data_IF_156272284512
#
_entry.id   IF_156272284512
#
_cell.length_a   1.000
_cell.length_b   1.000
_cell.length_c   1.000
_cell.angle_alpha   90.00
_cell.angle_beta   90.00
_cell.angle_gamma   90.00
#
_symmetry.space_group_name_H-M   'P 1'
#
loop_
_entity.id
_entity.type
_entity.pdbx_description
1 polymer ?
#
# COMPACT_ATOMS: atom_id res chain seq x y z
N UNK A 1 -17.00 11.49 -8.14
CA UNK A 1 -16.97 10.03 -7.49
C UNK A 1 -17.62 9.14 -8.06
N UNK A 2 -17.62 8.28 -8.56
CA UNK A 2 -18.93 7.33 -8.95
C UNK A 2 -18.86 6.58 -8.00
N UNK A 3 -20.02 6.28 -7.19
CA UNK A 3 -20.68 5.19 -6.21
C UNK A 3 -20.60 4.05 -6.98
N UNK A 4 -19.89 3.02 -6.39
CA UNK A 4 -19.40 1.82 -6.62
C UNK A 4 -19.70 1.22 -5.25
N UNK A 5 -20.61 -0.09 -5.26
CA UNK A 5 -20.63 -0.58 -4.22
C UNK A 5 -18.94 -1.52 -4.39
N UNK A 6 -18.31 -1.89 -2.96
CA UNK A 6 -16.99 -2.51 -2.81
C UNK A 6 -17.14 -3.81 -3.07
N UNK A 7 -17.13 -4.97 -3.96
CA UNK A 7 -17.36 -5.97 -3.87
C UNK A 7 -16.25 -6.66 -3.09
N UNK A 8 -15.19 -6.05 -2.62
CA UNK A 8 -14.49 -6.61 -1.47
C UNK A 8 -13.34 -5.69 -1.15
N UNK A 9 -12.82 -5.62 -0.56
CA UNK A 9 -11.75 -4.55 0.27
C UNK A 9 -10.01 -4.93 0.37
N UNK A 10 -9.40 -4.29 -0.72
CA UNK A 10 -7.80 -4.75 -0.53
C UNK A 10 -7.07 -4.76 1.04
N UNK A 11 -6.44 -5.76 1.18
CA UNK A 11 -5.78 -6.49 2.56
C UNK A 11 -4.07 -5.98 1.95
N UNK A 12 -3.55 -4.94 2.11
CA UNK A 12 -2.13 -4.31 2.17
C UNK A 12 -1.91 -4.06 3.70
N UNK A 13 -2.03 -5.44 4.39
CA UNK A 13 -1.01 -4.81 5.74
C UNK A 13 0.13 -5.43 5.85
N UNK A 14 0.79 -5.73 5.27
CA UNK A 14 1.94 -6.23 5.36
C UNK A 14 2.66 -5.24 4.55
N UNK A 15 2.69 -4.86 3.23
CA UNK A 15 2.85 -3.62 2.37
C UNK A 15 2.66 -2.20 2.93
N UNK A 16 2.02 -2.26 3.76
CA UNK A 16 2.03 -0.66 4.76
C UNK A 16 2.87 -1.06 6.15
N UNK A 17 3.04 -2.30 6.46
CA UNK A 17 4.19 -2.55 7.28
C UNK A 17 5.52 -2.32 7.04
N UNK A 18 6.13 -2.72 5.69
CA UNK A 18 7.09 -2.90 5.26
C UNK A 18 7.25 -0.75 4.98
N UNK A 19 6.31 -0.37 4.09
CA UNK A 19 6.07 1.23 3.99
C UNK A 19 6.69 1.88 5.48
N UNK A 20 6.23 1.94 6.76
CA UNK A 20 6.61 2.34 7.66
C UNK A 20 8.04 1.78 8.07
N UNK A 21 8.74 1.24 7.45
CA UNK A 21 10.34 1.35 7.74
C UNK A 21 11.04 2.58 7.04
N UNK A 22 10.23 3.09 5.93
CA UNK A 22 10.67 4.21 5.28
C UNK A 22 10.48 5.59 6.17
N UNK A 23 9.33 5.73 7.08
CA UNK A 23 9.13 6.56 7.37
C UNK A 23 9.82 7.09 8.63
N UNK A 24 10.64 6.11 9.23
CA UNK A 24 11.61 6.29 10.24
C UNK A 24 12.89 6.60 9.81
N UNK A 25 13.32 6.53 8.42
CA UNK A 25 14.75 7.41 8.11
C UNK A 25 14.23 8.87 7.46
N UNK A 26 14.31 9.59 8.24
CA UNK A 26 14.32 11.45 7.47
C UNK A 26 14.92 11.69 6.44
N UNK A 27 14.73 11.44 5.32
CA UNK A 27 14.90 11.66 3.96
C UNK A 27 14.78 12.68 3.25
N UNK A 28 15.30 13.86 2.28
CA UNK A 28 15.17 14.97 2.10
C UNK A 28 14.63 14.23 0.47
N UNK A 29 13.80 14.42 -0.32
CA UNK A 29 13.47 14.21 -1.60
C UNK A 29 11.58 13.93 -2.09
N UNK A 30 11.41 12.99 -2.76
CA UNK A 30 10.17 12.74 -3.24
C UNK A 30 9.31 12.33 -2.09
N UNK A 31 7.56 12.64 -2.05
CA UNK A 31 7.11 12.51 -1.08
C UNK A 31 6.37 11.23 -1.87
N UNK A 32 6.20 9.98 -1.07
CA UNK A 32 5.04 8.53 -1.76
C UNK A 32 3.92 8.91 -0.98
N UNK A 33 2.58 8.66 -1.07
CA UNK A 33 1.54 8.30 -0.38
C UNK A 33 1.05 7.36 -0.61
N UNK A 34 0.79 6.47 0.12
CA UNK A 34 0.12 5.28 -0.11
C UNK A 34 -0.93 5.00 0.64
N UNK A 35 -1.90 4.32 1.11
CA UNK A 35 -3.41 4.25 1.61
C UNK A 35 -2.37 3.45 3.32
N UNK A 36 -3.02 4.76 4.35
CA UNK A 36 -2.53 4.56 5.46
C UNK A 36 -0.62 5.30 6.10
N UNK A 37 -0.25 5.44 5.10
CA UNK A 37 1.04 5.97 5.39
C UNK A 37 1.70 6.70 4.12
N UNK A 38 2.52 8.20 4.38
CA UNK A 38 3.04 8.79 3.90
C UNK A 38 4.50 8.59 4.16
N UNK A 39 5.57 9.00 2.98
CA UNK A 39 7.29 8.95 3.31
C UNK A 39 7.88 9.49 2.55
N UNK A 40 9.06 9.83 2.86
CA UNK A 40 9.69 10.78 1.85
C UNK A 40 10.70 10.07 1.51
N UNK A 41 11.27 9.40 0.20
CA UNK A 41 12.32 8.92 -0.66
C UNK A 41 13.17 9.60 -1.66
N UNK A 42 14.80 9.58 -1.80
CA UNK A 42 15.49 9.84 -2.75
C UNK A 42 15.84 9.10 -3.60
N UNK A 43 15.18 8.58 -4.85
CA UNK A 43 15.46 7.55 -5.99
C UNK A 43 16.45 7.16 -6.50
N UNK A 44 17.89 6.52 -6.36
CA UNK A 44 18.79 6.55 -7.18
C UNK A 44 18.42 6.48 -8.30
N UNK A 45 19.71 6.40 -9.61
CA UNK A 45 19.31 6.51 -10.93
C UNK A 45 18.79 5.25 -11.59
N UNK A 46 19.18 4.03 -10.82
CA UNK A 46 18.46 2.94 -11.56
C UNK A 46 16.85 2.71 -11.24
N UNK A 47 16.53 3.01 -9.95
CA UNK A 47 15.41 3.36 -9.78
C UNK A 47 14.63 4.72 -10.16
N UNK A 48 15.28 5.38 -11.00
CA UNK A 48 14.65 6.79 -11.82
C UNK A 48 14.09 5.81 -13.42
N UNK A 49 15.43 5.64 -13.97
CA UNK A 49 15.40 4.52 -14.73
C UNK A 49 14.25 3.84 -15.15
N UNK A 50 13.94 2.30 -14.13
CA UNK A 50 13.36 1.64 -14.18
C UNK A 50 11.61 2.02 -13.99
N UNK A 51 11.60 3.45 -12.84
CA UNK A 51 10.69 3.84 -13.14
C UNK A 51 9.51 4.80 -14.15
N UNK A 52 10.72 5.74 -14.89
CA UNK A 52 10.78 6.06 -15.89
C UNK A 52 9.69 5.10 -17.20
N UNK A 53 10.74 3.86 -17.35
CA UNK A 53 9.87 3.20 -17.96
C UNK A 53 8.65 1.75 -17.92
N UNK A 54 8.97 1.91 -16.35
CA UNK A 54 7.31 1.56 -16.14
C UNK A 54 5.99 2.18 -16.15
N UNK A 55 6.66 3.82 -16.33
CA UNK A 55 5.58 4.73 -16.69
C UNK A 55 5.01 4.66 -18.22
N UNK A 56 5.95 4.87 -18.75
CA UNK A 56 6.07 4.31 -20.19
C UNK A 56 5.13 3.14 -20.68
N UNK A 57 5.00 2.04 -20.50
CA UNK A 57 4.70 0.91 -20.59
C UNK A 57 3.37 0.85 -20.07
N UNK A 58 3.10 1.39 -18.85
CA UNK A 58 2.12 0.99 -18.61
C UNK A 58 1.09 2.03 -18.49
N UNK A 59 1.20 3.38 -18.63
CA UNK A 59 0.25 3.92 -19.35
C UNK A 59 -0.77 3.85 -20.59
N UNK A 60 0.36 3.04 -21.67
CA UNK A 60 -0.84 2.86 -22.63
C UNK A 60 -2.04 1.41 -22.51
N UNK A 61 -1.43 0.31 -21.33
CA UNK A 61 -2.36 -0.60 -20.93
C UNK A 61 -3.60 -0.43 -20.86
N UNK A 62 -4.12 -1.27 -21.67
CA UNK A 62 -5.87 -1.16 -21.53
C UNK A 62 -6.70 -0.62 -20.67
N UNK A 63 -6.44 -1.41 -19.05
CA UNK A 63 -7.15 -1.56 -18.01
C UNK A 63 -7.26 0.05 -17.67
N UNK A 64 -5.84 0.20 -18.32
CA UNK A 64 -5.52 2.15 -17.50
C UNK A 64 -6.39 3.04 -18.59
N UNK A 65 -6.59 2.62 -19.60
CA UNK A 65 -6.82 3.32 -20.96
C UNK A 65 -8.19 3.74 -21.52
N UNK A 66 -8.49 1.97 -21.79
CA UNK A 66 -10.06 1.61 -22.23
C UNK A 66 -11.40 1.91 -21.69
N UNK A 67 -12.11 2.95 -21.80
CA UNK A 67 -13.59 3.40 -21.34
C UNK A 67 -14.44 2.22 -21.81
N UNK A 68 -14.01 1.56 -23.15
CA UNK A 68 -15.83 0.76 -23.95
C UNK A 68 -15.46 -0.38 -23.03
N UNK A 69 -16.82 -0.94 -23.09
CA UNK A 69 -17.42 -2.24 -22.65
C UNK A 69 -17.81 -2.92 -24.38
N UNK A 70 -16.81 -3.50 -24.48
CA UNK A 70 -17.12 -4.30 -26.17
C UNK A 70 -17.51 -5.44 -25.52
N UNK A 71 -18.25 -7.05 -26.04
CA UNK A 71 -18.59 -8.06 -26.00
C UNK A 71 -16.98 -9.25 -25.59
N UNK A 72 -15.99 -8.74 -25.69
CA UNK A 72 -14.41 -8.98 -25.26
C UNK A 72 -14.28 -8.28 -24.35
N UNK A 73 -14.72 -7.80 -23.32
CA UNK A 73 -14.27 -6.57 -22.10
C UNK A 73 -13.20 -7.20 -21.13
N UNK A 74 -14.29 -8.61 -20.46
CA UNK A 74 -13.34 -9.03 -19.55
C UNK A 74 -12.12 -9.79 -19.88
N UNK A 75 -12.04 -10.69 -20.99
CA UNK A 75 -11.26 -11.12 -21.31
C UNK A 75 -9.85 -10.50 -21.55
N UNK A 76 -9.96 -8.95 -22.65
CA UNK A 76 -9.40 -7.77 -23.01
C UNK A 76 -8.59 -7.50 -21.68
N UNK A 77 -9.43 -7.12 -20.49
CA UNK A 77 -9.10 -6.41 -19.04
C UNK A 77 -8.16 -7.52 -18.46
N UNK A 78 -8.39 -9.35 -18.70
CA UNK A 78 -7.85 -9.77 -17.56
C UNK A 78 -6.41 -10.07 -18.92
N UNK A 79 -6.47 -10.12 -19.91
CA UNK A 79 -5.07 -10.27 -20.83
C UNK A 79 -4.10 -9.36 -20.47
N UNK A 80 -4.68 -7.49 -20.37
CA UNK A 80 -4.36 -6.53 -19.96
C UNK A 80 -3.47 -6.61 -18.69
N UNK A 81 -4.71 -6.86 -17.39
CA UNK A 81 -3.80 -7.30 -16.39
C UNK A 81 -2.36 -8.42 -16.31
N UNK A 82 -2.85 -9.19 -16.68
CA UNK A 82 -1.60 -10.34 -17.15
C UNK A 82 -0.45 -9.62 -18.11
N UNK A 83 -0.28 -8.93 -18.46
CA UNK A 83 0.70 -7.82 -19.54
C UNK A 83 1.45 -7.17 -18.34
N UNK A 84 0.59 -6.32 -17.24
CA UNK A 84 0.89 -5.55 -16.55
C UNK A 84 2.07 -6.70 -15.18
N UNK A 85 1.15 -7.82 -14.58
CA UNK A 85 2.10 -8.56 -14.00
C UNK A 85 3.34 -9.00 -14.42
N UNK A 86 3.19 -9.21 -15.36
CA UNK A 86 4.61 -10.09 -16.41
C UNK A 86 5.70 -8.72 -16.55
N UNK A 87 5.28 -7.43 -16.35
CA UNK A 87 6.03 -6.42 -16.92
C UNK A 87 6.74 -6.23 -15.50
N UNK A 88 5.62 -5.88 -14.42
CA UNK A 88 5.78 -6.08 -12.76
C UNK A 88 7.03 -6.55 -12.36
N UNK A 89 7.07 -7.85 -12.84
CA UNK A 89 7.74 -8.95 -12.45
C UNK A 89 9.14 -9.00 -12.78
N UNK A 90 9.00 -8.63 -14.11
CA UNK A 90 10.17 -8.57 -14.47
C UNK A 90 11.38 -7.48 -14.26
N UNK A 91 10.36 -6.12 -14.04
CA UNK A 91 10.90 -5.17 -13.53
C UNK A 91 11.33 -5.37 -11.80
N UNK A 92 11.14 -6.02 -11.21
CA UNK A 92 11.05 -6.51 -9.82
C UNK A 92 12.45 -7.47 -9.79
N UNK A 93 12.65 -7.97 -10.96
CA UNK A 93 14.22 -9.06 -11.01
C UNK A 93 15.20 -7.95 -11.68
N UNK A 94 15.21 -7.10 -12.48
CA UNK A 94 15.88 -5.47 -12.94
C UNK A 94 16.27 -5.32 -11.75
N UNK A 95 15.15 -5.00 -10.42
CA UNK A 95 15.65 -4.22 -9.38
C UNK A 95 15.91 -5.12 -8.15
N UNK A 96 16.56 -6.57 -8.65
CA UNK A 96 17.00 -7.27 -7.44
C UNK A 96 17.73 -7.14 -6.26
N UNK A 97 18.43 -6.36 -6.86
CA UNK A 97 20.26 -5.63 -5.61
C UNK A 97 19.09 -4.33 -5.28
N UNK A 98 18.31 -3.94 -5.54
CA UNK A 98 17.28 -2.59 -4.82
C UNK A 98 15.81 -3.11 -4.25
N UNK A 99 15.41 -4.57 -3.73
CA UNK A 99 14.24 -4.97 -3.23
C UNK A 99 13.62 -4.22 -2.11
N UNK A 100 14.53 -3.75 -1.01
CA UNK A 100 14.13 -2.90 -0.21
C UNK A 100 14.08 -1.22 -0.34
N UNK A 101 13.45 -0.89 -2.16
CA UNK A 101 13.55 0.29 -2.31
C UNK A 101 12.07 0.80 -2.75
N UNK A 102 11.92 1.80 -3.01
CA UNK A 102 10.81 2.66 -2.80
C UNK A 102 9.97 2.29 -4.03
N UNK A 103 10.41 1.92 -5.54
CA UNK A 103 10.29 1.76 -6.34
C UNK A 103 9.73 0.01 -6.29
N UNK A 104 10.63 -0.78 -5.27
CA UNK A 104 9.84 -2.21 -5.19
C UNK A 104 8.89 -2.13 -4.65
N UNK A 105 9.00 -1.54 -3.40
CA UNK A 105 7.78 -1.81 -2.52
C UNK A 105 6.28 -1.16 -3.48
N UNK A 106 6.41 0.32 -4.21
CA UNK A 106 5.15 0.16 -5.30
C UNK A 106 4.86 -0.47 -6.33
N UNK A 107 6.01 -1.44 -7.14
CA UNK A 107 5.29 -2.42 -7.53
C UNK A 107 4.68 -3.82 -7.26
N UNK A 108 5.41 -3.88 -5.57
CA UNK A 108 4.24 -4.84 -4.76
C UNK A 108 3.33 -4.65 -4.51
N UNK A 109 2.71 -3.04 -4.24
CA UNK A 109 1.15 -2.68 -3.89
C UNK A 109 0.50 -3.10 -5.41
N UNK A 110 0.96 -2.85 -6.10
CA UNK A 110 0.64 -2.87 -7.62
C UNK A 110 0.15 -4.57 -8.14
N UNK A 111 1.07 -5.21 -7.57
CA UNK A 111 1.36 -6.88 -7.56
C UNK A 111 0.08 -7.63 -6.72
N UNK A 112 0.05 -6.96 -5.65
CA UNK A 112 -1.15 -7.70 -4.27
C UNK A 112 -2.26 -6.79 -5.02
N UNK A 113 -2.58 -5.60 -5.38
CA UNK A 113 -4.24 -5.51 -5.74
C UNK A 113 -4.22 -6.24 -6.98
N UNK A 114 -3.49 -6.80 -8.03
CA UNK A 114 -3.92 -7.45 -9.08
C UNK A 114 -4.24 -8.66 -8.50
N UNK A 115 -3.19 -9.19 -7.91
CA UNK A 115 -3.42 -10.91 -7.13
C UNK A 115 -4.74 -10.62 -6.62
N UNK A 116 -5.35 -10.06 -5.74
CA UNK A 116 -6.29 -10.04 -4.89
C UNK A 116 -7.57 -9.64 -5.77
N UNK A 117 -7.58 -9.12 -7.00
CA UNK A 117 -8.74 -8.53 -7.94
C UNK A 117 -8.71 -10.52 -9.05
N UNK A 118 -7.85 -10.81 -9.06
CA UNK A 118 -7.92 -12.75 -9.57
C UNK A 118 -8.28 -13.71 -8.68
N UNK A 119 -8.22 -13.28 -7.57
CA UNK A 119 -8.31 -14.27 -6.57
C UNK A 119 -10.49 -14.29 -6.05
N UNK A 120 -10.50 -12.71 -6.01
CA UNK A 120 -11.49 -12.67 -6.24
C UNK A 120 -12.80 -12.77 -7.58
N UNK A 121 -12.19 -12.77 -8.53
CA UNK A 121 -12.58 -13.06 -9.84
C UNK A 121 -13.09 -14.93 -10.31
N UNK A 122 -11.76 -15.27 -9.22
CA UNK A 122 -12.05 -16.92 -9.27
C UNK A 122 -13.11 -17.20 -8.61
N UNK A 123 -13.57 -16.88 -7.31
CA UNK A 123 -14.76 -16.76 -6.75
C UNK A 123 -15.75 -16.71 -7.03
N UNK A 124 -15.71 -15.26 -7.85
CA UNK A 124 -16.83 -15.03 -8.67
C UNK A 124 -17.47 -15.39 -10.00
N UNK A 125 -16.59 -16.11 -10.75
CA UNK A 125 -16.50 -17.53 -11.38
C UNK A 125 -17.25 -18.95 -11.03
N UNK A 126 -16.58 -19.48 -9.75
CA UNK A 126 -16.85 -20.38 -8.94
C UNK A 126 -18.29 -21.03 -8.55
N UNK A 127 -18.82 -19.12 -7.84
CA UNK A 127 -20.16 -18.74 -7.43
C UNK A 127 -21.24 -18.77 -8.59
N UNK A 128 -20.45 -18.61 -10.21
CA UNK A 128 -21.33 -18.13 -11.39
C UNK A 128 -21.12 -19.35 -12.27
N UNK A 129 -21.37 -20.53 -12.32
CA UNK A 129 -21.17 -21.36 -13.46
C UNK A 129 -21.29 -20.77 -15.16
N UNK A 130 -22.10 -20.05 -15.03
CA UNK A 130 -22.22 -19.46 -16.69
C UNK A 130 -21.53 -18.29 -16.57
N UNK A 131 -20.80 -17.41 -15.44
CA UNK A 131 -19.66 -16.75 -15.87
C UNK A 131 -18.60 -17.05 -16.92
N UNK A 132 -18.07 -15.97 -17.91
CA UNK A 132 -17.59 -16.48 -18.66
C UNK A 132 -16.49 -17.35 -18.77
N UNK A 133 -16.56 -18.62 -19.10
CA UNK A 133 -15.51 -19.32 -19.24
C UNK A 133 -15.79 -19.35 -21.18
N UNK A 134 -15.08 -19.33 -21.90
CA UNK A 134 -14.55 -19.04 -23.40
C UNK A 134 -16.10 -19.64 -23.60
N UNK A 135 -17.27 -18.52 -23.98
CA UNK A 135 -18.08 -18.33 -25.12
C UNK A 135 -19.07 -17.48 -24.93
N UNK A 136 -19.29 -16.92 -26.06
CA UNK A 136 -20.44 -15.57 -25.99
C UNK A 136 -21.77 -15.68 -25.85
N UNK A 137 -21.80 -16.15 -25.18
CA UNK A 137 -23.45 -16.03 -23.94
C UNK A 137 -23.44 -15.16 -23.36
N UNK A 138 -24.50 -14.40 -23.98
CA UNK A 138 -25.24 -13.52 -22.99
C UNK A 138 -26.03 -12.91 -21.48
N UNK A 139 -24.38 -12.99 -20.65
CA UNK A 139 -25.10 -12.78 -19.40
C UNK A 139 -25.74 -11.19 -19.17
N UNK A 140 -26.73 -11.11 -18.90
CA UNK A 140 -26.82 -9.61 -18.54
C UNK A 140 -26.23 -8.51 -17.88
N UNK A 141 -25.84 -7.41 -18.35
CA UNK A 141 -24.89 -6.18 -17.65
C UNK A 141 -25.01 -6.39 -16.60
N UNK A 142 -25.87 -6.37 -15.57
CA UNK A 142 -26.15 -6.73 -14.21
C UNK A 142 -25.72 -8.12 -13.49
N UNK A 143 -25.48 -9.12 -13.72
CA UNK A 143 -24.45 -9.90 -13.54
C UNK A 143 -23.12 -10.06 -13.29
N UNK A 144 -22.12 -8.93 -14.19
CA UNK A 144 -21.32 -8.63 -14.26
C UNK A 144 -21.02 -7.02 -13.54
N UNK A 145 -21.73 -6.87 -13.04
CA UNK A 145 -21.82 -5.96 -12.10
C UNK A 145 -20.69 -5.81 -11.01
N UNK A 146 -20.84 -6.88 -10.44
CA UNK A 146 -19.36 -7.05 -8.94
C UNK A 146 -17.92 -6.58 -9.68
N UNK A 147 -18.05 -7.71 -10.93
CA UNK A 147 -17.04 -7.58 -11.69
C UNK A 147 -16.22 -6.46 -12.05
N UNK A 148 -17.18 -5.61 -12.98
CA UNK A 148 -16.99 -3.89 -12.82
C UNK A 148 -16.59 -3.46 -12.35
N UNK A 149 -17.36 -3.62 -11.07
CA UNK A 149 -17.14 -2.58 -9.37
C UNK A 149 -15.54 -3.33 -8.59
N UNK A 150 -14.92 -3.97 -9.20
CA UNK A 150 -14.00 -4.57 -8.71
C UNK A 150 -12.70 -4.08 -9.70
N UNK A 151 -13.23 -4.55 -10.91
CA UNK A 151 -12.34 -4.03 -11.76
C UNK A 151 -12.15 -2.39 -11.70
N UNK A 152 -12.95 -1.47 -11.72
CA UNK A 152 -12.93 0.27 -11.72
C UNK A 152 -12.06 0.10 -10.01
N UNK A 153 -12.35 -0.60 -9.05
CA UNK A 153 -11.61 -0.50 -7.78
C UNK A 153 -9.83 -0.59 -8.23
N UNK A 154 -10.01 -1.58 -8.74
CA UNK A 154 -8.42 -1.86 -8.85
C UNK A 154 -7.88 -0.98 -10.11
N UNK A 155 -8.43 -0.42 -11.08
CA UNK A 155 -8.00 0.56 -11.77
C UNK A 155 -7.33 1.92 -11.18
N UNK A 156 -8.63 2.59 -10.42
CA UNK A 156 -8.09 3.26 -9.46
C UNK A 156 -6.58 2.66 -8.29
N UNK A 157 -6.39 1.89 -8.33
CA UNK A 157 -5.53 1.44 -6.91
C UNK A 157 -4.39 1.83 -7.91
N UNK A 158 -4.42 0.57 -9.07
CA UNK A 158 -3.15 0.65 -9.82
C UNK A 158 -2.67 2.21 -10.64
N UNK A 159 -3.80 3.11 -10.70
CA UNK A 159 -3.24 4.64 -11.24
C UNK A 159 -2.72 5.27 -10.44
N UNK A 160 -2.90 5.24 -8.72
CA UNK A 160 -2.41 5.53 -7.75
C UNK A 160 -1.06 5.29 -7.51
N UNK A 161 -0.81 4.27 -7.60
CA UNK A 161 0.48 3.46 -7.65
C UNK A 161 1.52 4.21 -8.69
N UNK A 162 0.96 4.51 -10.18
CA UNK A 162 1.47 4.65 -10.96
C UNK A 162 1.96 6.23 -10.96
N UNK A 163 0.92 7.24 -9.96
CA UNK A 163 1.25 8.41 -10.47
C UNK A 163 2.36 8.53 -8.96
N UNK A 164 2.36 8.02 -8.08
CA UNK A 164 3.72 7.78 -7.03
C UNK A 164 4.76 7.30 -7.96
N UNK A 165 4.83 6.44 -8.53
CA UNK A 165 6.28 6.01 -9.69
C UNK A 165 6.36 7.11 -10.98
N UNK A 166 5.09 8.05 -11.28
CA UNK A 166 6.02 9.17 -12.09
C UNK A 166 6.55 10.11 -10.85
N UNK A 167 5.86 10.13 -9.94
CA UNK A 167 7.00 11.08 -8.64
C UNK A 167 8.12 10.63 -8.90
N UNK A 168 8.63 9.49 -8.56
CA UNK A 168 10.20 8.74 -8.50
C UNK A 168 10.98 9.00 -10.00
N UNK A 169 9.95 8.89 -11.06
CA UNK A 169 10.64 8.59 -12.26
C UNK A 169 10.77 10.17 -12.98
N UNK A 170 10.43 11.09 -11.99
CA UNK A 170 10.71 13.34 -12.35
C UNK A 170 9.61 13.52 -13.87
N UNK A 171 8.83 12.46 -13.82
CA UNK A 171 7.65 13.03 -15.23
C UNK A 171 6.31 12.92 -14.88
N UNK A 172 5.48 13.51 -16.22
CA UNK A 172 4.20 13.30 -16.19
C UNK A 172 3.72 11.57 -16.62
N UNK A 173 2.42 11.15 -16.42
CA UNK A 173 1.48 10.19 -17.47
C UNK A 173 1.29 10.02 -18.33
N UNK A 174 2.16 9.66 -19.63
CA UNK A 174 1.36 10.54 -20.91
C UNK A 174 0.25 9.83 -21.08
N UNK A 175 -0.53 10.16 -22.06
CA UNK A 175 -1.75 9.72 -22.95
C UNK A 175 -3.06 8.80 -21.95
N UNK A 176 -3.40 9.00 -20.52
CA UNK A 176 -4.72 9.01 -20.14
C UNK A 176 -5.31 9.76 -20.44
N UNK A 177 -6.60 9.29 -20.71
CA UNK A 177 -7.84 10.24 -20.59
C UNK A 177 -8.05 10.82 -19.43
N UNK A 178 -8.45 12.00 -19.70
CA UNK A 178 -9.16 13.20 -18.35
C UNK A 178 -10.20 12.11 -17.59
N UNK A 179 -10.99 11.54 -18.09
CA UNK A 179 -11.47 10.48 -17.49
C UNK A 179 -11.35 9.46 -16.52
N UNK A 180 -10.43 8.84 -16.95
CA UNK A 180 -9.80 7.61 -16.33
C UNK A 180 -8.69 8.22 -15.42
N UNK A 181 -8.61 9.24 -15.05
CA UNK A 181 -7.66 9.75 -14.09
C UNK A 181 -8.23 9.52 -12.51
N UNK A 182 -7.37 9.16 -12.05
CA UNK A 182 -7.98 8.77 -10.31
C UNK A 182 -6.44 9.51 -9.66
N UNK A 183 -6.93 11.49 -10.13
CA UNK A 183 -6.07 12.06 -9.10
C UNK A 183 -6.53 12.27 -7.47
N UNK A 184 -7.65 12.13 -7.44
CA UNK A 184 -8.44 11.60 -6.55
C UNK A 184 -7.43 11.00 -5.39
N UNK A 185 -7.73 11.39 -3.91
CA UNK A 185 -6.97 11.07 -2.60
C UNK A 185 -7.43 9.46 -2.44
N UNK A 186 -6.47 8.59 -1.63
CA UNK A 186 -6.77 7.11 -1.93
C UNK A 186 -8.00 6.65 -1.14
N UNK A 187 -9.02 5.91 -1.37
CA UNK A 187 -10.34 5.68 -1.22
C UNK A 187 -10.30 4.86 -0.30
N UNK A 188 -10.11 5.55 1.13
CA UNK A 188 -9.32 4.59 2.27
C UNK A 188 -10.50 3.40 2.30
N UNK A 189 -11.51 3.75 2.32
CA UNK A 189 -13.07 2.46 2.12
C UNK A 189 -12.76 1.08 1.38
N UNK A 190 -11.91 1.26 0.37
CA UNK A 190 -11.56 0.36 -0.44
C UNK A 190 -10.31 -0.81 0.19
N UNK A 191 -9.84 -0.66 1.59
CA UNK A 191 -8.59 -0.92 1.61
C UNK A 191 -9.11 -1.53 3.53
N UNK A 192 -8.65 -2.95 3.45
CA UNK A 192 -8.84 -3.23 5.31
C UNK A 192 -7.99 -2.43 5.95
N UNK A 193 -8.33 -1.83 6.96
CA UNK A 193 -7.61 -0.87 7.81
C UNK A 193 -6.72 -1.24 8.68
N UNK A 194 -5.55 -1.10 8.49
CA UNK A 194 -4.68 -2.21 9.42
C UNK A 194 -4.97 -1.99 10.55
N UNK A 195 -4.63 -3.21 11.44
CA UNK A 195 -5.14 -3.34 12.83
C UNK A 195 -4.19 -2.40 13.51
N UNK A 196 -4.11 -0.92 14.64
CA UNK A 196 -3.41 -0.03 14.68
C UNK A 196 -2.69 -1.30 16.30
N UNK A 197 -2.02 -1.95 15.74
CA UNK A 197 -1.05 -2.27 16.69
C UNK A 197 0.04 -0.71 17.52
N UNK A 198 -0.57 -0.91 18.83
CA UNK A 198 -0.64 0.41 19.69
C UNK A 198 1.24 0.45 19.83
N UNK A 199 2.06 0.81 19.38
CA UNK A 199 3.66 1.01 19.69
C UNK A 199 4.02 1.61 20.49
N UNK A 200 4.18 0.43 21.98
CA UNK A 200 4.14 0.60 23.09
C UNK A 200 4.57 2.62 23.36
N UNK A 201 4.64 3.16 24.41
CA UNK A 201 4.40 4.24 24.46
C UNK A 201 5.88 3.89 25.43
N UNK A 202 6.83 4.01 24.92
CA UNK A 202 8.38 4.40 25.73
C UNK A 202 8.57 5.88 26.84
N UNK A 203 7.48 6.29 27.56
CA UNK A 203 7.62 6.59 28.66
C UNK A 203 6.19 6.54 29.75
N UNK A 204 6.96 5.85 31.12
CA UNK A 204 7.04 6.67 32.00
C UNK A 204 6.82 5.56 33.30
N UNK A 205 7.99 5.16 33.72
CA UNK A 205 7.81 4.37 34.95
C UNK A 205 9.48 4.10 35.74
N UNK A 206 10.25 4.55 35.20
CA UNK A 206 11.86 4.69 35.53
C UNK A 206 11.97 6.03 36.79
N UNK A 207 11.24 6.57 36.89
CA UNK A 207 11.40 7.88 37.78
C UNK A 207 10.75 7.45 38.82
N UNK A 208 9.95 6.43 39.08
CA UNK A 208 9.82 6.15 41.12
C UNK A 208 10.65 5.41 41.55
N UNK A 209 11.71 4.84 41.08
CA UNK A 209 12.61 3.63 42.23
C UNK A 209 14.02 4.48 42.36
N UNK A 210 14.65 5.56 41.64
CA UNK A 210 15.68 6.39 42.25
C UNK A 210 15.70 7.59 43.46
N UNK A 211 13.49 7.61 43.80
CA UNK A 211 13.91 8.65 44.84
C UNK A 211 13.46 7.95 46.12
N UNK A 212 13.21 6.56 46.05
CA UNK A 212 13.25 5.75 47.61
C UNK A 212 14.51 5.68 47.78
N UNK A 213 15.60 4.63 46.99
CA UNK A 213 17.12 5.09 47.40
C UNK A 213 18.06 6.08 47.77
N UNK A 214 17.52 7.09 47.99
CA UNK A 214 17.89 8.71 48.09
C UNK A 214 17.44 8.76 49.76
N UNK A 215 16.79 8.39 49.88
CA UNK A 215 15.52 8.74 51.41
C UNK A 215 16.25 7.85 52.66
N UNK A 216 16.81 6.90 52.02
CA UNK A 216 17.37 5.63 53.58
C UNK A 216 18.56 5.57 53.62
N UNK A 217 19.74 6.46 53.28
CA UNK A 217 20.93 6.67 53.43
C UNK A 217 20.80 7.91 54.66
N UNK A 218 20.30 8.56 54.90
CA UNK A 218 20.26 10.19 55.46
C UNK A 218 19.50 10.32 57.15
N UNK A 219 19.16 8.39 57.63
CA UNK A 219 18.51 8.18 58.52
C UNK A 219 19.59 7.18 59.70
N UNK A 220 20.98 7.16 59.58
CA UNK A 220 21.63 7.01 60.25
C UNK A 220 23.38 7.92 60.54
N UNK A 221 22.81 9.44 61.16
CA UNK A 221 23.51 9.82 61.92
C UNK A 221 22.85 11.19 62.76
N UNK A 222 22.84 10.76 64.04
CA UNK A 222 22.95 11.89 65.07
C UNK A 222 22.32 11.24 66.58
N UNK A 223 23.07 11.13 67.20
CA UNK A 223 22.21 11.00 68.73
C UNK A 223 22.98 10.42 70.16
N UNK A 224 24.04 9.76 69.81
CA UNK A 224 24.55 9.15 71.31
C UNK A 224 24.68 10.25 72.45
N UNK A 225 24.01 10.55 73.04
CA UNK A 225 24.10 11.33 74.35
C UNK A 225 24.34 9.74 75.30
N UNK A 226 25.69 10.42 76.17
CA UNK A 226 25.87 9.84 77.22
C UNK A 226 25.30 10.70 78.27
N UNK A 227 24.52 10.17 79.54
CA UNK A 227 24.46 10.28 80.66
C UNK A 227 24.23 9.53 81.90
N UNK A 228 25.43 8.67 82.41
CA UNK A 228 25.67 8.09 83.76
C UNK A 228 25.55 9.42 84.87
N UNK A 229 24.64 8.96 85.77
CA UNK A 229 25.18 8.77 87.22
C UNK A 229 23.85 8.52 88.20
N UNK A 230 24.23 7.85 88.83
CA UNK A 230 22.90 7.50 89.87
C UNK A 230 23.01 6.40 90.68
N UNK A 231 24.36 5.90 91.59
CA UNK A 231 24.14 5.82 93.07
C UNK A 231 25.63 5.41 93.30
#
# INVERSE_FOLDING_TARGET
MRELSLPFQFDVFCLVHKARRFVKKRVDGVSINLPFVSFSVCPDDVERKVAREIVIRLADKRVLNAFECCDSCVERALASLQEIRSLLVDKQVELSEQADGALYLLMEFMLEGIRQFFTFEERLRAANPEFPGELHTRLHRHDLRPYFAALEMLRGHLYRCLSQIALLADMEIPKIAANMRYEDAWQLDAYKAPELIEQGTPQQSVAADKLQRAGERSRSSNGKKLTTDGR
#
